data_IF_499530674092
#
_entry.id   IF_499530674092
#
_cell.length_a   1.000
_cell.length_b   1.000
_cell.length_c   1.000
_cell.angle_alpha   90.00
_cell.angle_beta   90.00
_cell.angle_gamma   90.00
#
_symmetry.space_group_name_H-M   'P 1'
#
loop_
_entity.id
_entity.type
_entity.pdbx_description
1 polymer ?
#
# COMPACT_ATOMS: atom_id res chain seq x y z
N UNK A 1 4.95 17.58 27.70
CA UNK A 1 4.90 16.88 26.45
C UNK A 1 5.80 16.00 26.31
N UNK A 2 5.84 14.62 26.66
CA UNK A 2 7.09 13.63 26.16
C UNK A 2 7.91 13.82 24.83
N UNK A 3 9.27 13.50 25.26
CA UNK A 3 9.82 13.76 23.56
C UNK A 3 9.34 12.51 22.27
N UNK A 4 8.59 11.46 22.64
CA UNK A 4 8.18 10.97 21.62
C UNK A 4 6.80 11.55 21.10
N UNK A 5 6.24 12.57 22.04
CA UNK A 5 4.84 13.02 21.17
C UNK A 5 5.79 14.79 20.91
N UNK A 6 6.53 14.86 20.71
CA UNK A 6 7.51 16.11 19.91
C UNK A 6 7.78 15.47 19.00
N UNK A 7 8.35 14.07 18.76
CA UNK A 7 8.84 13.84 17.68
C UNK A 7 7.69 13.13 17.02
N UNK A 8 6.75 12.65 17.27
CA UNK A 8 5.62 12.79 16.58
C UNK A 8 4.71 13.88 16.36
N UNK A 9 4.85 14.45 17.31
CA UNK A 9 4.72 16.35 16.00
C UNK A 9 4.82 16.43 14.76
N UNK A 10 6.71 16.47 15.08
CA UNK A 10 7.36 17.33 14.36
C UNK A 10 7.51 16.46 12.82
N UNK A 11 7.06 14.90 12.89
CA UNK A 11 7.33 14.00 11.79
C UNK A 11 5.97 14.13 10.98
N UNK A 12 4.75 14.28 12.22
CA UNK A 12 4.01 14.46 11.08
C UNK A 12 3.57 15.60 10.76
N UNK A 13 4.05 16.42 10.93
CA UNK A 13 3.82 17.56 10.33
C UNK A 13 4.94 18.42 9.17
N UNK A 14 5.89 16.94 8.96
CA UNK A 14 6.93 16.95 8.18
C UNK A 14 5.81 16.04 6.93
N UNK A 15 5.19 15.08 7.23
CA UNK A 15 4.42 14.25 6.52
C UNK A 15 3.01 15.10 6.06
N UNK A 16 2.51 15.85 6.71
CA UNK A 16 1.29 16.92 5.92
C UNK A 16 1.85 17.61 4.82
N UNK A 17 3.05 18.33 5.07
CA UNK A 17 3.69 19.21 3.84
C UNK A 17 4.02 18.88 2.87
N UNK A 18 4.54 17.37 3.07
CA UNK A 18 4.37 16.37 1.72
C UNK A 18 3.19 15.90 1.07
N UNK A 19 2.23 15.40 1.80
CA UNK A 19 1.24 14.91 1.38
C UNK A 19 -0.17 15.78 0.77
N UNK A 20 0.24 17.13 1.66
CA UNK A 20 -0.68 18.58 0.94
C UNK A 20 0.34 18.97 -0.03
N UNK A 21 0.98 20.05 0.55
CA UNK A 21 1.93 20.69 -0.81
C UNK A 21 2.70 19.69 -1.18
N UNK A 22 3.20 18.71 -1.25
CA UNK A 22 4.45 17.95 -2.21
C UNK A 22 3.31 17.30 -3.25
N UNK A 23 2.43 16.66 -2.67
CA UNK A 23 1.53 15.97 -4.01
C UNK A 23 0.49 17.33 -4.91
N UNK A 24 0.07 18.14 -4.29
CA UNK A 24 -0.50 19.12 -4.75
C UNK A 24 0.59 19.94 -5.87
N UNK A 25 1.36 20.24 -5.71
CA UNK A 25 2.65 20.71 -6.52
C UNK A 25 3.17 19.83 -7.51
N UNK A 26 3.56 18.83 -7.16
CA UNK A 26 3.58 17.77 -8.36
C UNK A 26 2.50 17.47 -9.13
N UNK A 27 0.97 17.27 -9.04
CA UNK A 27 -0.50 17.04 -9.08
C UNK A 27 -0.50 18.31 -10.27
N UNK A 28 -0.06 19.68 -9.86
CA UNK A 28 -0.26 21.01 -10.89
C UNK A 28 0.55 20.97 -11.78
N UNK A 29 1.56 20.62 -12.02
CA UNK A 29 3.26 20.82 -12.48
C UNK A 29 2.97 19.76 -13.66
N UNK A 30 3.01 18.54 -13.15
CA UNK A 30 2.78 17.21 -14.36
C UNK A 30 1.62 16.24 -14.89
N UNK A 31 0.20 16.81 -14.06
CA UNK A 31 -0.86 16.12 -14.76
C UNK A 31 -1.27 16.54 -16.14
N UNK A 32 -1.10 17.80 -16.77
CA UNK A 32 -0.74 18.22 -17.81
C UNK A 32 -0.41 17.29 -18.82
N UNK A 33 1.47 17.77 -18.36
CA UNK A 33 2.39 16.92 -19.29
C UNK A 33 2.29 15.13 -19.41
N UNK A 34 1.63 15.11 -18.49
CA UNK A 34 1.14 13.50 -18.44
C UNK A 34 0.22 13.04 -19.25
N UNK A 35 -1.10 13.67 -19.41
CA UNK A 35 -2.24 13.37 -20.44
C UNK A 35 -1.48 13.88 -21.80
N UNK A 36 -0.37 14.44 -21.90
CA UNK A 36 0.06 14.70 -23.84
C UNK A 36 1.12 13.77 -24.12
N UNK A 37 1.74 13.24 -22.58
CA UNK A 37 3.12 12.33 -23.28
C UNK A 37 2.53 11.46 -24.13
N UNK A 38 3.48 10.91 -25.33
CA UNK A 38 3.07 10.09 -26.17
C UNK A 38 3.06 8.58 -25.27
N UNK A 39 2.03 7.58 -25.10
CA UNK A 39 1.82 6.66 -24.44
C UNK A 39 3.01 5.66 -25.26
N UNK A 40 3.93 4.57 -24.43
CA UNK A 40 4.50 3.54 -25.21
C UNK A 40 3.55 2.67 -25.28
N UNK A 41 2.04 2.27 -24.84
CA UNK A 41 1.01 1.48 -24.67
C UNK A 41 -0.28 2.19 -25.49
N UNK A 42 -1.21 1.71 -26.39
CA UNK A 42 -2.42 2.20 -26.05
C UNK A 42 -3.31 1.77 -24.96
N UNK A 43 -3.86 3.45 -24.40
CA UNK A 43 -4.20 3.05 -23.06
C UNK A 43 -3.32 3.88 -21.61
N UNK A 44 -2.02 3.94 -22.03
CA UNK A 44 -1.36 4.29 -20.55
C UNK A 44 -1.92 5.72 -20.77
N UNK A 45 -2.30 6.76 -21.53
CA UNK A 45 -3.39 7.41 -21.06
C UNK A 45 -4.01 7.90 -20.32
N UNK A 46 -5.19 6.92 -21.40
CA UNK A 46 -6.31 7.18 -20.10
C UNK A 46 -6.29 6.51 -19.07
N UNK A 47 -5.15 5.63 -18.81
CA UNK A 47 -4.77 5.19 -17.09
C UNK A 47 -4.09 5.98 -16.09
N UNK A 48 -3.66 7.56 -17.01
CA UNK A 48 -3.19 8.59 -15.96
C UNK A 48 -3.83 9.45 -15.83
N UNK A 49 -4.77 9.67 -16.89
CA UNK A 49 -6.24 10.46 -16.77
C UNK A 49 -6.92 10.34 -15.40
N UNK A 50 -7.07 8.69 -15.27
CA UNK A 50 -8.03 8.29 -14.24
C UNK A 50 -7.22 7.98 -12.63
N UNK A 51 -5.76 7.64 -12.91
CA UNK A 51 -4.97 7.01 -11.89
C UNK A 51 -4.44 8.29 -11.20
N UNK A 52 -3.50 9.13 -12.17
CA UNK A 52 -2.84 10.17 -11.71
C UNK A 52 -3.73 11.10 -10.14
N UNK A 53 -5.35 11.69 -10.58
CA UNK A 53 -6.26 12.00 -9.74
C UNK A 53 -6.42 10.87 -8.50
N UNK A 54 -6.84 9.97 -8.66
CA UNK A 54 -7.29 9.15 -7.59
C UNK A 54 -5.83 8.71 -6.67
N UNK A 55 -4.72 8.74 -7.14
CA UNK A 55 -3.83 8.30 -6.22
C UNK A 55 -3.16 9.69 -5.61
N UNK A 56 -3.83 10.94 -6.24
CA UNK A 56 -2.81 12.42 -5.73
C UNK A 56 -4.25 12.35 -4.61
N UNK A 57 -5.74 12.08 -4.36
CA UNK A 57 -6.57 11.79 -3.32
C UNK A 57 -5.65 11.12 -2.27
N UNK A 58 -4.97 9.99 -2.47
CA UNK A 58 -4.53 9.31 -1.48
C UNK A 58 -3.53 10.05 -0.96
N UNK A 59 -2.55 10.80 -1.66
CA UNK A 59 -1.56 11.77 -1.05
C UNK A 59 -1.70 12.59 -0.52
N UNK A 60 -3.24 13.80 -0.85
CA UNK A 60 -3.20 15.12 0.14
C UNK A 60 -4.51 14.88 1.38
N UNK A 61 -5.25 13.20 1.39
CA UNK A 61 -6.14 12.89 2.21
C UNK A 61 -4.94 12.23 3.20
N UNK A 62 -4.01 11.19 2.96
CA UNK A 62 -2.70 11.07 4.20
C UNK A 62 -2.01 12.61 4.39
N UNK A 63 -2.10 13.37 3.44
CA UNK A 63 -1.50 14.95 4.12
C UNK A 63 -2.34 15.49 4.95
N UNK A 64 -3.93 15.40 5.02
CA UNK A 64 -4.44 15.90 5.95
C UNK A 64 -4.67 15.03 7.56
N UNK A 65 -4.84 13.42 7.06
CA UNK A 65 -4.06 13.06 8.61
C UNK A 65 -3.35 12.70 9.34
N UNK A 66 -2.15 13.00 8.37
CA UNK A 66 -0.72 13.29 9.28
C UNK A 66 -1.05 14.98 9.96
N UNK A 67 -1.93 15.77 9.90
CA UNK A 67 -1.97 17.05 9.91
C UNK A 67 -3.07 16.63 11.31
N UNK A 68 -4.12 16.03 10.90
CA UNK A 68 -4.55 15.57 12.48
C UNK A 68 -4.03 15.34 13.09
N UNK A 69 -2.80 13.71 12.84
CA UNK A 69 -1.94 13.00 13.56
C UNK A 69 -1.06 14.34 14.69
N UNK A 70 -0.77 15.09 13.71
CA UNK A 70 0.44 16.27 14.28
C UNK A 70 -0.31 16.41 15.61
N UNK A 71 -1.23 17.11 15.65
CA UNK A 71 -2.33 18.08 16.66
C UNK A 71 -2.76 16.86 17.75
N UNK A 72 -2.83 15.57 17.38
CA UNK A 72 -3.13 14.27 18.28
C UNK A 72 -1.77 14.18 19.25
N UNK A 73 -0.46 14.00 18.58
CA UNK A 73 0.53 14.09 19.32
C UNK A 73 0.97 15.57 20.15
N UNK A 74 0.51 16.47 19.55
CA UNK A 74 0.84 17.92 20.27
C UNK A 74 -0.09 17.70 21.59
N UNK A 75 -1.54 17.33 21.77
CA UNK A 75 -2.07 17.18 22.52
C UNK A 75 -2.28 15.87 23.25
N UNK A 76 -0.97 15.25 23.00
CA UNK A 76 -0.89 13.41 23.66
C UNK A 76 -2.18 12.74 23.66
N UNK A 77 -2.90 12.81 22.87
CA UNK A 77 -4.23 11.97 22.38
C UNK A 77 -3.53 10.65 22.27
N UNK A 78 -4.41 9.71 22.96
CA UNK A 78 -4.14 7.97 22.22
C UNK A 78 -4.22 7.73 21.05
N UNK A 79 -5.42 8.30 20.01
CA UNK A 79 -5.51 8.13 18.80
C UNK A 79 -4.43 8.38 17.52
N UNK A 80 -3.44 9.18 18.21
CA UNK A 80 -2.99 9.99 16.81
C UNK A 80 -1.55 9.31 16.30
N UNK A 81 -1.31 8.21 17.27
CA UNK A 81 -0.45 6.78 16.74
C UNK A 81 -1.26 6.14 15.29
N UNK A 82 -2.60 5.74 15.87
CA UNK A 82 -3.29 4.97 14.69
C UNK A 82 -3.89 5.85 13.81
N UNK A 83 -3.64 6.96 13.76
CA UNK A 83 -3.99 7.77 12.39
C UNK A 83 -2.79 7.91 11.71
N UNK A 84 -2.07 8.02 12.69
CA UNK A 84 -0.42 8.42 11.49
C UNK A 84 0.00 7.46 10.58
N UNK A 85 0.01 6.09 11.57
CA UNK A 85 -0.19 4.83 10.46
C UNK A 85 -1.09 4.44 9.64
N UNK A 86 -2.24 4.98 9.33
CA UNK A 86 -3.04 5.47 8.37
C UNK A 86 -2.41 6.25 6.78
N UNK A 87 -2.17 6.95 7.87
CA UNK A 87 -1.19 8.22 6.96
C UNK A 87 -0.84 8.06 6.14
N UNK A 88 0.56 7.36 6.72
CA UNK A 88 1.66 6.73 6.00
C UNK A 88 1.57 5.38 5.22
N UNK A 89 0.30 4.49 5.37
CA UNK A 89 -0.06 4.00 4.41
C UNK A 89 -0.49 4.15 3.04
N UNK A 90 -1.37 5.33 3.42
CA UNK A 90 -1.81 6.03 1.78
C UNK A 90 -1.05 7.37 1.90
N UNK A 91 -0.21 7.42 2.27
CA UNK A 91 0.77 8.26 1.56
C UNK A 91 1.43 7.39 0.50
N UNK A 92 2.31 6.01 0.95
CA UNK A 92 3.06 5.14 0.37
C UNK A 92 2.51 5.04 -0.75
N UNK A 93 1.23 4.22 -1.05
CA UNK A 93 0.46 4.04 -1.62
C UNK A 93 0.13 5.18 -2.68
N UNK A 94 -0.32 6.30 -2.36
CA UNK A 94 -0.71 7.31 -3.11
C UNK A 94 1.14 7.73 -4.08
N UNK A 95 1.79 7.78 -3.66
CA UNK A 95 3.37 8.13 -4.18
C UNK A 95 3.91 7.03 -4.95
N UNK A 96 3.56 6.07 -4.85
CA UNK A 96 4.50 4.81 -5.16
C UNK A 96 4.06 4.58 -6.57
N UNK A 97 2.91 4.46 -6.79
CA UNK A 97 2.43 3.50 -7.93
C UNK A 97 2.16 4.16 -9.32
N UNK A 98 2.10 5.80 -8.84
CA UNK A 98 1.81 6.58 -10.16
C UNK A 98 3.17 6.92 -10.89
N UNK A 99 4.37 6.29 -10.20
CA UNK A 99 5.35 6.52 -11.25
C UNK A 99 5.92 5.37 -12.08
N UNK A 100 4.83 4.19 -12.23
CA UNK A 100 5.13 3.06 -12.96
C UNK A 100 4.54 3.71 -14.27
N UNK A 101 3.13 4.31 -14.60
CA UNK A 101 2.88 4.99 -15.87
C UNK A 101 3.61 5.94 -16.27
N UNK A 102 4.07 6.61 -15.23
CA UNK A 102 4.87 8.03 -15.49
C UNK A 102 6.19 7.07 -16.71
N UNK A 103 6.75 6.49 -15.70
CA UNK A 103 8.34 5.81 -16.72
C UNK A 103 7.80 5.03 -17.74
N UNK A 104 6.52 4.49 -17.87
CA UNK A 104 5.89 3.88 -19.22
C UNK A 104 5.83 4.86 -20.44
N UNK A 105 5.66 5.84 -19.78
CA UNK A 105 4.82 6.89 -21.20
C UNK A 105 6.47 7.71 -21.07
N UNK A 106 7.86 7.78 -20.76
CA UNK A 106 8.98 8.07 -21.31
C UNK A 106 9.40 9.26 -19.99
N UNK A 107 8.16 9.45 -18.83
CA UNK A 107 8.49 10.63 -18.20
C UNK A 107 9.02 10.13 -16.62
N UNK A 108 9.93 10.82 -15.96
CA UNK A 108 10.49 11.13 -14.75
C UNK A 108 9.47 10.38 -13.52
N UNK A 109 9.78 9.68 -12.87
CA UNK A 109 9.28 9.42 -11.86
C UNK A 109 8.83 10.47 -10.51
N UNK A 110 8.65 11.49 -10.84
CA UNK A 110 8.27 12.21 -10.14
C UNK A 110 7.46 12.46 -8.46
N UNK A 111 6.91 11.20 -8.59
CA UNK A 111 6.21 10.85 -7.19
C UNK A 111 7.18 10.54 -6.30
N UNK A 112 8.51 9.84 -6.74
CA UNK A 112 9.22 9.23 -6.00
C UNK A 112 9.91 10.40 -4.82
N UNK A 113 9.76 11.98 -5.30
CA UNK A 113 10.25 12.95 -4.66
C UNK A 113 9.69 12.87 -3.00
N UNK A 114 8.30 12.76 -3.03
CA UNK A 114 7.42 12.73 -1.81
C UNK A 114 7.32 11.01 -1.45
N UNK A 115 7.52 9.95 -1.92
CA UNK A 115 7.69 8.52 -1.69
C UNK A 115 9.05 8.24 -0.56
N UNK A 116 10.09 8.74 -1.20
CA UNK A 116 11.20 7.94 -0.45
C UNK A 116 11.26 9.34 1.15
N UNK A 117 10.59 10.63 0.84
CA UNK A 117 10.31 11.01 2.61
C UNK A 117 9.73 10.09 3.43
N UNK A 118 8.51 9.88 2.47
CA UNK A 118 7.17 9.12 3.20
C UNK A 118 7.91 7.70 3.95
N UNK A 119 8.71 7.17 3.22
CA UNK A 119 9.06 5.63 3.72
C UNK A 119 10.45 5.48 4.62
N UNK A 120 10.87 6.95 4.62
CA UNK A 120 11.77 7.04 5.81
C UNK A 120 10.66 7.74 7.07
N UNK A 121 9.87 8.54 6.88
CA UNK A 121 8.76 8.80 8.69
C UNK A 121 8.15 7.63 8.44
N UNK A 122 7.95 6.38 7.58
CA UNK A 122 7.20 5.00 7.71
C UNK A 122 8.46 4.58 8.87
N UNK A 123 9.93 4.58 8.97
CA UNK A 123 10.41 3.52 9.75
C UNK A 123 10.48 4.66 11.14
N UNK A 124 10.67 5.45 11.27
CA UNK A 124 11.05 6.93 11.99
C UNK A 124 9.59 6.75 12.75
N UNK A 125 8.46 6.99 12.51
CA UNK A 125 7.40 7.19 13.17
C UNK A 125 7.01 5.35 13.47
N UNK A 126 6.59 4.37 12.59
CA UNK A 126 6.75 3.12 13.91
C UNK A 126 8.21 2.17 14.73
N UNK A 127 8.81 3.25 14.49
CA UNK A 127 10.21 2.92 15.43
C UNK A 127 10.31 3.56 16.69
N UNK A 128 10.99 5.11 15.97
CA UNK A 128 10.81 6.14 17.48
C UNK A 128 9.88 6.08 17.79
N UNK A 129 8.61 6.80 17.63
CA UNK A 129 7.61 7.18 18.11
C UNK A 129 6.50 6.00 18.43
N UNK A 130 6.29 5.24 17.89
CA UNK A 130 5.13 3.87 18.02
C UNK A 130 6.26 2.94 19.02
N UNK A 131 7.37 2.84 18.96
CA UNK A 131 8.23 1.74 19.31
C UNK A 131 8.12 0.13 18.90
N UNK A 132 7.31 0.01 17.82
CA UNK A 132 7.09 -1.28 16.89
C UNK A 132 8.40 -1.73 17.19
N UNK A 133 8.30 -3.16 16.61
CA UNK A 133 9.39 -4.23 16.79
C UNK A 133 9.74 -3.93 15.17
N UNK A 134 11.00 -4.77 14.94
CA UNK A 134 11.05 -4.33 13.81
C UNK A 134 11.12 -5.45 13.28
N UNK A 135 10.80 -6.79 13.20
CA UNK A 135 10.00 -7.56 12.66
C UNK A 135 8.68 -7.14 12.18
N UNK A 136 8.00 -6.23 13.12
CA UNK A 136 6.55 -6.34 12.98
C UNK A 136 6.46 -5.28 11.98
N UNK A 137 7.67 -3.59 12.09
CA UNK A 137 7.84 -3.13 10.69
C UNK A 137 8.21 -3.87 9.43
N UNK A 138 8.77 -4.39 9.58
CA UNK A 138 9.34 -5.45 7.94
C UNK A 138 8.33 -5.72 7.41
N UNK A 139 7.40 -6.69 8.28
CA UNK A 139 6.33 -7.48 8.10
C UNK A 139 4.85 -6.21 7.47
N UNK A 140 5.14 -5.13 7.98
CA UNK A 140 3.90 -4.30 7.81
C UNK A 140 4.63 -3.71 6.85
N UNK A 141 5.86 -3.77 6.23
CA UNK A 141 6.43 -2.98 4.69
C UNK A 141 5.75 -4.13 3.79
N UNK A 142 6.31 -5.38 4.06
CA UNK A 142 5.96 -6.41 2.67
C UNK A 142 4.57 -6.46 2.81
N UNK A 143 3.24 -6.37 3.53
CA UNK A 143 2.03 -6.10 3.72
C UNK A 143 1.68 -5.32 2.69
N UNK A 144 2.25 -3.86 3.20
CA UNK A 144 1.93 -2.62 2.57
C UNK A 144 2.73 -2.86 0.81
N UNK A 145 3.73 -3.90 0.08
CA UNK A 145 3.98 -3.60 -0.76
C UNK A 145 2.45 -5.03 -1.41
N UNK A 146 2.31 -5.68 -0.84
CA UNK A 146 1.32 -6.18 -1.31
C UNK A 146 0.34 -5.79 -1.26
N UNK A 147 -0.36 -4.79 -0.53
CA UNK A 147 -1.11 -4.02 -1.11
C UNK A 147 -1.29 -2.68 -2.40
N UNK A 148 0.03 -2.77 -2.52
CA UNK A 148 0.43 -1.43 -3.72
C UNK A 148 0.40 -2.80 -4.56
N UNK A 149 0.79 -3.90 -4.88
CA UNK A 149 0.81 -4.53 -6.03
C UNK A 149 -0.55 -5.20 -6.58
N UNK A 150 -1.33 -5.49 -5.59
CA UNK A 150 -3.28 -6.17 -6.14
C UNK A 150 -3.43 -5.04 -6.62
N UNK A 151 -3.50 -3.43 -5.83
CA UNK A 151 -3.87 -2.48 -6.15
C UNK A 151 -3.35 -1.85 -8.12
N UNK A 152 -2.03 -2.09 -7.95
CA UNK A 152 -1.71 -2.21 -10.03
C UNK A 152 -2.75 -3.38 -10.90
N UNK A 153 -2.25 -4.47 -10.25
CA UNK A 153 -3.11 -5.53 -10.84
C UNK A 153 -4.88 -5.15 -11.27
N UNK A 154 -5.57 -4.56 -10.37
CA UNK A 154 -6.49 -3.86 -10.84
C UNK A 154 -6.90 -2.77 -11.91
N UNK A 155 -6.17 -1.96 -11.51
CA UNK A 155 -5.27 -0.92 -12.55
C UNK A 155 -5.16 -1.38 -14.13
N UNK A 156 -3.97 -2.46 -13.62
CA UNK A 156 -4.08 -3.17 -15.17
C UNK A 156 -4.73 -3.87 -15.80
N UNK A 157 -5.86 -4.56 -15.01
CA UNK A 157 -6.88 -5.18 -15.29
C UNK A 157 -7.98 -3.86 -16.51
N UNK A 158 -8.20 -3.05 -15.68
CA UNK A 158 -9.16 -2.11 -15.86
C UNK A 158 -8.10 -1.47 -17.33
N UNK A 159 -7.25 -1.46 -17.27
CA UNK A 159 -6.41 -1.43 -18.92
C UNK A 159 -6.84 -1.89 -19.90
N UNK A 160 -6.75 -2.74 -19.80
CA UNK A 160 -6.74 -3.82 -20.97
C UNK A 160 -8.02 -4.13 -21.11
N UNK A 161 -9.33 -4.36 -20.09
CA UNK A 161 -10.54 -3.64 -20.63
C UNK A 161 -10.34 -2.70 -21.18
N UNK A 162 -10.09 -1.88 -21.40
CA UNK A 162 -10.74 -1.06 -22.35
C UNK A 162 -9.89 -0.39 -23.44
N UNK A 163 -9.17 -0.95 -23.58
CA UNK A 163 -7.74 -1.28 -24.71
C UNK A 163 -8.02 -2.92 -25.64
N UNK A 164 -8.17 -4.05 -25.18
CA UNK A 164 -7.66 -5.22 -25.61
C UNK A 164 -9.68 -5.90 -25.45
N UNK A 165 -10.09 -5.31 -24.40
CA UNK A 165 -11.90 -6.07 -24.49
C UNK A 165 -11.75 -7.22 -23.72
N UNK A 166 -10.67 -7.98 -23.55
CA UNK A 166 -10.68 -9.63 -23.02
C UNK A 166 -11.30 -9.96 -21.63
N UNK A 167 -12.23 -10.76 -21.88
CA UNK A 167 -12.92 -11.26 -20.45
C UNK A 167 -12.05 -11.66 -19.39
N UNK A 168 -11.23 -12.17 -19.48
CA UNK A 168 -10.41 -12.48 -18.28
C UNK A 168 -10.36 -11.01 -17.13
N UNK A 169 -9.94 -10.08 -18.12
CA UNK A 169 -9.35 -8.82 -17.54
C UNK A 169 -10.60 -8.37 -17.02
N UNK A 170 -12.25 -8.79 -17.25
CA UNK A 170 -12.95 -7.96 -16.07
C UNK A 170 -13.85 -9.35 -15.14
N UNK A 171 -13.27 -10.60 -15.43
CA UNK A 171 -13.20 -11.61 -14.38
C UNK A 171 -12.68 -10.88 -12.96
N UNK A 172 -11.90 -10.64 -12.98
CA UNK A 172 -10.43 -10.40 -12.10
C UNK A 172 -10.15 -9.10 -11.67
N UNK A 173 -10.82 -8.45 -12.28
CA UNK A 173 -10.43 -6.50 -11.63
C UNK A 173 -10.78 -6.09 -10.66
N UNK A 174 -12.21 -6.33 -10.48
CA UNK A 174 -12.82 -5.72 -9.11
C UNK A 174 -11.98 -6.33 -8.13
N UNK A 175 -11.68 -7.91 -7.91
CA UNK A 175 -11.33 -8.69 -6.85
C UNK A 175 -9.67 -8.96 -6.63
N UNK A 176 -9.02 -7.91 -7.24
CA UNK A 176 -7.92 -7.68 -7.62
C UNK A 176 -7.87 -5.96 -6.34
N UNK A 177 -8.58 -5.38 -6.55
CA UNK A 177 -9.12 -4.18 -5.41
C UNK A 177 -9.70 -4.85 -3.83
N UNK A 178 -10.41 -5.69 -4.24
CA UNK A 178 -10.67 -6.32 -2.59
C UNK A 178 -9.83 -6.93 -2.56
N UNK A 179 -9.13 -7.67 -2.99
CA UNK A 179 -7.31 -7.96 -2.60
C UNK A 179 -6.54 -6.91 -1.90
N UNK A 180 -6.52 -6.19 -2.50
CA UNK A 180 -5.75 -4.45 -2.45
C UNK A 180 -6.39 -3.67 -1.06
N UNK A 181 -7.49 -3.96 -0.75
CA UNK A 181 -8.27 -2.82 -0.21
C UNK A 181 -8.19 -3.99 1.63
N UNK A 182 -8.05 -5.27 1.50
CA UNK A 182 -7.92 -6.59 2.51
C UNK A 182 -6.48 -6.37 3.04
N UNK A 183 -5.46 -6.36 2.04
CA UNK A 183 -4.12 -5.98 2.80
C UNK A 183 -3.87 -4.45 3.32
N UNK A 184 -3.82 -3.30 2.19
CA UNK A 184 -4.19 -2.32 3.28
C UNK A 184 -4.67 -2.33 4.56
N UNK A 185 -6.03 -2.92 5.32
CA UNK A 185 -6.05 -2.84 6.15
C UNK A 185 -5.72 -3.61 7.12
N UNK A 186 -5.56 -5.28 6.51
CA UNK A 186 -4.12 -6.06 7.06
C UNK A 186 -2.81 -5.82 7.80
N UNK A 187 -2.32 -4.51 6.80
CA UNK A 187 -1.11 -3.82 7.26
C UNK A 187 -1.37 -3.03 8.15
N UNK A 188 -2.36 -2.17 7.95
CA UNK A 188 -2.45 -1.06 9.29
C UNK A 188 -3.20 -1.93 11.01
N UNK A 189 -3.52 -2.93 11.01
CA UNK A 189 -4.21 -4.32 11.68
C UNK A 189 -1.99 -4.49 12.42
N UNK A 190 -1.53 -4.97 11.46
CA UNK A 190 -0.31 -5.54 11.66
C UNK A 190 0.31 -4.44 12.63
N UNK A 191 0.33 -3.39 12.09
CA UNK A 191 1.73 -2.42 12.58
C UNK A 191 0.78 -1.50 14.16
N UNK A 192 -0.26 -1.68 14.26
CA UNK A 192 -1.17 -1.11 15.12
C UNK A 192 -1.03 -2.26 16.47
N UNK A 193 -2.13 -3.30 16.26
CA UNK A 193 -2.53 -4.50 16.99
C UNK A 193 -2.21 -5.76 16.37
N UNK A 194 -1.78 -6.24 15.69
CA UNK A 194 -1.72 -7.82 14.95
C UNK A 194 -2.77 -8.80 16.35
N UNK A 195 -3.76 -9.01 15.66
CA UNK A 195 -4.51 -9.92 16.32
C UNK A 195 -5.18 -11.15 14.98
N UNK A 196 -5.42 -12.34 15.59
CA UNK A 196 -5.57 -13.22 14.99
C UNK A 196 -6.96 -12.79 13.72
N UNK A 197 -7.87 -11.86 13.91
CA UNK A 197 -8.79 -11.48 13.03
C UNK A 197 -7.77 -10.53 11.84
N UNK A 198 -6.71 -9.93 12.08
CA UNK A 198 -5.64 -9.64 10.78
C UNK A 198 -4.99 -10.47 9.77
N UNK A 199 -4.76 -11.73 10.26
CA UNK A 199 -4.51 -12.74 10.46
C UNK A 199 -4.75 -13.57 8.75
N UNK A 200 -6.24 -14.03 9.61
CA UNK A 200 -7.43 -14.23 8.67
C UNK A 200 -7.77 -13.22 7.25
N UNK A 201 -7.96 -11.97 8.13
CA UNK A 201 -7.66 -10.96 7.02
C UNK A 201 -6.64 -10.87 5.65
N UNK A 202 -5.69 -11.21 6.06
CA UNK A 202 -4.09 -10.93 5.33
C UNK A 202 -4.39 -12.78 4.40
N UNK A 203 -4.90 -13.25 5.16
CA UNK A 203 -4.76 -15.37 4.20
C UNK A 203 -5.98 -14.68 3.42
N UNK A 204 -7.28 -14.07 3.55
CA UNK A 204 -8.41 -14.02 2.48
C UNK A 204 -7.77 -13.47 1.55
N UNK A 205 -7.39 -11.96 1.62
CA UNK A 205 -6.56 -11.36 0.83
C UNK A 205 -5.52 -11.65 -0.07
N UNK A 206 -4.68 -12.41 0.50
CA UNK A 206 -3.47 -13.39 0.09
C UNK A 206 -3.69 -14.32 -1.06
N UNK A 207 -5.29 -15.22 -0.51
CA UNK A 207 -5.64 -16.09 -1.46
C UNK A 207 -6.59 -15.96 -2.55
N UNK A 208 -6.97 -14.42 -1.90
CA UNK A 208 -7.79 -14.22 -3.18
C UNK A 208 -7.10 -13.54 -4.36
N UNK A 209 -6.05 -12.87 -4.02
CA UNK A 209 -4.94 -12.45 -4.65
C UNK A 209 -4.39 -13.71 -5.38
N UNK A 210 -3.76 -14.59 -4.95
CA UNK A 210 -3.75 -15.90 -5.97
C UNK A 210 -4.86 -16.18 -6.59
N UNK A 211 -5.90 -16.24 -6.54
CA UNK A 211 -6.75 -16.55 -7.19
C UNK A 211 -7.42 -16.36 -8.53
N UNK A 212 -6.90 -14.95 -8.80
CA UNK A 212 -7.48 -13.82 -9.16
C UNK A 212 -6.32 -13.31 -9.92
N UNK A 213 -5.16 -13.19 -9.92
CA UNK A 213 -3.46 -12.48 -9.97
C UNK A 213 -2.97 -13.18 -10.68
N UNK A 214 -2.76 -14.74 -10.18
CA UNK A 214 -2.26 -15.91 -11.33
C UNK A 214 -2.62 -15.79 -12.53
N UNK A 215 -4.58 -15.77 -13.07
CA UNK A 215 -4.40 -15.85 -14.53
C UNK A 215 -3.97 -14.65 -15.11
N UNK A 216 -4.34 -13.67 -14.25
CA UNK A 216 -4.05 -12.28 -14.94
C UNK A 216 -2.31 -12.29 -15.04
N UNK A 217 -1.48 -12.45 -14.26
CA UNK A 217 -0.16 -12.69 -14.32
C UNK A 217 0.01 -13.58 -15.92
N UNK A 218 -0.28 -14.56 -15.95
CA UNK A 218 0.11 -15.77 -16.90
C UNK A 218 -0.29 -15.04 -18.12
N UNK A 219 -1.62 -14.40 -18.05
CA UNK A 219 -2.22 -13.88 -19.35
C UNK A 219 -1.29 -12.74 -19.90
N UNK A 220 -1.00 -12.04 -19.21
CA UNK A 220 -0.21 -10.97 -19.32
C UNK A 220 1.41 -11.12 -19.57
N UNK A 221 2.07 -12.29 -18.95
CA UNK A 221 3.13 -13.28 -19.74
C UNK A 221 3.04 -13.71 -21.07
N UNK A 222 2.24 -14.14 -21.31
CA UNK A 222 1.92 -14.46 -22.81
C UNK A 222 1.74 -13.79 -23.63
N UNK A 223 0.99 -12.63 -23.05
CA UNK A 223 0.68 -11.53 -24.26
C UNK A 223 2.06 -10.86 -24.39
N UNK A 224 2.78 -10.57 -23.58
CA UNK A 224 4.06 -9.64 -23.62
C UNK A 224 5.08 -10.34 -23.82
N UNK A 225 5.21 -11.55 -24.08
CA UNK A 225 6.73 -12.78 -23.94
C UNK A 225 7.33 -12.02 -23.07
N UNK A 226 7.24 -11.92 -22.14
CA UNK A 226 8.31 -11.14 -21.39
C UNK A 226 7.72 -11.43 -19.55
N UNK A 227 8.45 -11.02 -18.70
CA UNK A 227 8.50 -11.16 -17.20
C UNK A 227 7.06 -10.14 -17.00
N UNK A 228 5.90 -9.90 -16.40
CA UNK A 228 4.52 -9.44 -16.29
C UNK A 228 5.22 -9.13 -14.97
N UNK A 229 5.28 -7.60 -14.82
CA UNK A 229 4.96 -6.63 -13.42
C UNK A 229 4.06 -6.89 -12.56
N UNK A 230 2.74 -7.64 -13.18
CA UNK A 230 1.63 -8.23 -12.60
C UNK A 230 1.39 -9.77 -11.69
N UNK A 231 2.86 -10.21 -11.69
CA UNK A 231 3.06 -11.59 -11.35
C UNK A 231 3.43 -11.04 -10.03
N UNK A 232 3.66 -9.85 -9.47
CA UNK A 232 4.19 -9.10 -8.20
C UNK A 232 3.42 -9.28 -6.74
N UNK A 233 1.68 -8.85 -7.65
CA UNK A 233 0.71 -9.34 -6.57
C UNK A 233 0.74 -10.78 -6.03
N UNK A 234 0.30 -11.44 -6.98
CA UNK A 234 0.42 -13.06 -6.34
C UNK A 234 1.90 -13.39 -5.70
N UNK A 235 3.09 -13.20 -6.08
CA UNK A 235 4.14 -13.68 -5.75
C UNK A 235 4.06 -13.16 -4.20
N UNK A 236 3.63 -11.71 -3.70
CA UNK A 236 3.72 -11.13 -2.53
C UNK A 236 2.82 -11.88 -1.90
N UNK A 237 1.93 -12.09 -2.12
CA UNK A 237 0.63 -12.72 -1.44
C UNK A 237 1.21 -14.35 -1.39
N UNK A 238 1.68 -14.90 -2.39
CA UNK A 238 2.23 -16.08 -1.99
C UNK A 238 2.57 -16.44 -0.42
N UNK A 239 3.89 -15.24 -0.52
CA UNK A 239 5.10 -15.22 0.33
C UNK A 239 4.08 -15.01 1.77
N UNK A 240 3.35 -13.77 1.51
CA UNK A 240 2.53 -13.74 2.89
C UNK A 240 1.70 -14.73 3.57
N UNK A 241 1.27 -15.23 2.42
CA UNK A 241 -0.15 -16.41 2.76
C UNK A 241 1.30 -17.83 3.45
N UNK A 242 2.16 -18.18 3.06
CA UNK A 242 3.03 -19.30 3.31
C UNK A 242 3.23 -18.53 4.70
N UNK A 243 3.92 -17.36 5.09
CA UNK A 243 4.12 -16.78 6.17
C UNK A 243 2.88 -16.77 7.29
N UNK A 244 1.88 -16.90 6.98
CA UNK A 244 0.50 -16.57 7.78
C UNK A 244 0.47 -17.79 7.69
N UNK A 245 0.35 -19.01 7.39
CA UNK A 245 0.31 -20.49 7.71
C UNK A 245 1.21 -21.14 8.06
N UNK A 246 2.69 -20.84 8.20
CA UNK A 246 3.88 -21.45 8.99
C UNK A 246 3.28 -21.63 10.25
N UNK A 247 3.67 -22.60 11.13
CA UNK A 247 3.09 -22.26 12.46
C UNK A 247 4.63 -21.61 13.21
N UNK A 248 4.04 -21.06 14.11
CA UNK A 248 4.38 -19.82 14.83
C UNK A 248 5.31 -18.69 14.37
N UNK A 249 4.93 -18.46 12.92
CA UNK A 249 5.81 -17.70 12.55
C UNK A 249 4.73 -16.20 12.41
N UNK A 250 3.40 -16.04 12.64
CA UNK A 250 2.74 -15.04 12.56
C UNK A 250 3.23 -14.66 14.14
N UNK A 251 3.09 -15.19 15.52
CA UNK A 251 3.73 -15.10 16.62
C UNK A 251 4.28 -14.31 16.39
N UNK A 252 5.98 -15.02 16.21
CA UNK A 252 7.11 -14.85 16.30
C UNK A 252 7.10 -13.60 15.52
N UNK A 253 6.72 -13.21 14.06
CA UNK A 253 6.57 -11.89 13.59
C UNK A 253 6.54 -10.51 14.59
N UNK A 254 5.22 -10.64 14.35
CA UNK A 254 4.45 -9.59 15.14
C UNK A 254 4.41 -9.69 17.18
N UNK A 255 5.28 -10.65 17.90
CA UNK A 255 5.25 -10.71 19.17
C UNK A 255 4.20 -10.84 19.78
N UNK A 256 2.43 -11.76 19.05
CA UNK A 256 1.38 -11.27 19.36
C UNK A 256 1.61 -12.29 20.63
N UNK A 257 1.66 -12.24 21.87
CA UNK A 257 1.43 -12.98 23.04
C UNK A 257 -0.05 -13.13 22.68
N UNK A 258 -0.45 -14.37 22.03
CA UNK A 258 -1.50 -15.09 22.40
C UNK A 258 -1.81 -16.34 23.61
N UNK A 259 -1.29 -15.68 24.87
CA UNK A 259 -1.90 -16.04 26.13
C UNK A 259 -3.23 -16.55 25.60
N UNK A 260 -3.77 -17.43 25.02
CA UNK A 260 -5.53 -18.07 24.97
C UNK A 260 -5.63 -19.17 23.67
N UNK A 261 -5.28 -20.22 23.71
CA UNK A 261 -5.80 -21.29 23.60
C UNK A 261 -5.05 -22.78 23.80
N UNK A 262 -4.48 -23.10 24.79
CA UNK A 262 -3.80 -24.73 25.05
C UNK A 262 -5.31 -24.76 25.64
N UNK A 263 -6.70 -25.15 25.56
CA UNK A 263 -7.80 -25.61 26.32
C UNK A 263 -8.57 -25.62 24.89
N UNK A 264 -8.85 -27.44 25.28
CA UNK A 264 -9.58 -28.31 24.51
C UNK A 264 -8.66 -29.64 23.53
N UNK A 265 -7.72 -29.96 24.35
CA UNK A 265 -7.45 -31.29 23.78
C UNK A 265 -6.72 -32.10 24.80
N UNK A 266 -7.51 -32.16 26.16
CA UNK A 266 -7.36 -32.63 26.99
C UNK A 266 -9.01 -32.57 27.58
N UNK A 267 -9.79 -33.71 27.28
CA UNK A 267 -11.01 -34.06 27.87
C UNK A 267 -11.82 -35.14 26.61
#
# INVERSE_FOLDING_TARGET
MKAKDRLGTLLSLLGAVLGIVGTYLIFLNWYTPALTAEAAEPGCEILLKYLMPALSDFGILAGVLYAVSAYGFFTAAGWAFPVVVIANVLALQGSWFINVPFMAAGMPPVYFIIFWPNLILYFLLMKLVGGVSWSRTLLGLVSGMAFIFCFMNGVASMSRIITIGAHIFVAVQRLNWVASLGWGVATVGILLRPKEWTRVLGLAAGSLELVVGIPLAISTTIGLGRFSLFSLGPIFSLLLVVLFVWPNVWQRLTQSSDKGRLVTQAA
#
